data_IF_769177583317
#
_entry.id   IF_769177583317
#
_cell.length_a   1.000
_cell.length_b   1.000
_cell.length_c   1.000
_cell.angle_alpha   90.00
_cell.angle_beta   90.00
_cell.angle_gamma   90.00
#
_symmetry.space_group_name_H-M   'P 1'
#
loop_
_entity.id
_entity.type
_entity.pdbx_description
1 polymer ?
#
# COMPACT_ATOMS: atom_id res chain seq x y z
N UNK A 1 8.26 13.97 13.35
CA UNK A 1 8.42 13.26 13.71
C UNK A 1 7.99 12.33 12.94
N UNK A 2 8.83 11.04 12.92
CA UNK A 2 8.71 9.42 12.02
C UNK A 2 7.36 8.99 12.90
N UNK A 3 6.28 8.73 11.66
CA UNK A 3 5.13 8.28 12.05
C UNK A 3 5.11 6.52 11.08
N UNK A 4 5.12 5.50 12.48
CA UNK A 4 5.56 4.01 12.47
C UNK A 4 3.46 3.42 12.04
N UNK A 5 3.34 2.64 10.82
CA UNK A 5 2.18 1.72 10.68
C UNK A 5 2.74 0.10 11.10
N UNK A 6 1.79 -0.55 11.70
CA UNK A 6 1.70 -1.78 11.47
C UNK A 6 1.53 -2.57 10.22
N UNK A 7 2.47 -3.59 9.46
CA UNK A 7 2.31 -4.06 8.00
C UNK A 7 0.81 -4.66 8.17
N UNK A 8 0.07 -4.76 8.92
CA UNK A 8 -1.10 -5.66 8.45
C UNK A 8 -2.15 -4.43 8.35
N UNK A 9 -2.28 -3.04 9.32
CA UNK A 9 -2.94 -1.65 9.03
C UNK A 9 -2.62 -1.01 7.48
N UNK A 10 -1.22 -1.04 6.93
CA UNK A 10 -0.95 -0.98 6.15
C UNK A 10 -1.72 -1.53 4.44
N UNK A 11 -1.22 -2.94 4.75
CA UNK A 11 -2.53 -3.66 4.28
C UNK A 11 -3.69 -3.34 3.83
N UNK A 12 -4.55 -3.36 4.96
CA UNK A 12 -5.89 -2.70 5.20
C UNK A 12 -6.21 -1.66 4.05
N UNK A 13 -5.51 -0.64 4.28
CA UNK A 13 -5.75 0.77 3.88
C UNK A 13 -5.41 0.99 2.15
N UNK A 14 -4.30 0.70 1.71
CA UNK A 14 -3.57 0.33 0.77
C UNK A 14 -3.33 -1.09 0.01
N UNK A 15 -3.39 -1.66 0.68
CA UNK A 15 -2.58 -2.94 0.16
C UNK A 15 -1.38 -3.83 0.73
N UNK A 16 -1.16 -4.84 -0.24
CA UNK A 16 0.01 -5.65 0.15
C UNK A 16 1.25 -4.85 -0.47
N UNK A 17 2.60 -4.94 -0.07
CA UNK A 17 3.41 -4.09 -0.47
C UNK A 17 4.86 -5.24 -0.54
N UNK A 18 5.76 -4.69 -0.91
CA UNK A 18 7.06 -5.55 -1.53
C UNK A 18 7.19 -6.35 -0.28
N UNK A 19 7.51 -7.62 -0.94
CA UNK A 19 7.37 -8.52 0.28
C UNK A 19 6.16 -9.61 0.78
N UNK A 20 5.24 -9.00 0.91
CA UNK A 20 3.97 -9.82 0.85
C UNK A 20 3.52 -10.59 -0.18
N UNK A 21 2.87 -12.07 0.92
CA UNK A 21 2.44 -13.16 -0.04
C UNK A 21 0.90 -13.00 0.15
N UNK A 22 0.57 -13.11 -1.31
CA UNK A 22 -0.65 -13.49 -1.41
C UNK A 22 -1.21 -14.48 -1.87
N UNK A 23 -2.43 -15.39 -1.07
CA UNK A 23 -3.14 -16.47 -1.73
C UNK A 23 -4.01 -16.24 -3.30
N UNK A 24 -4.04 -16.99 -4.13
CA UNK A 24 -5.04 -16.43 -5.49
C UNK A 24 -6.13 -17.52 -5.15
N UNK A 25 -7.48 -16.84 -4.76
CA UNK A 25 -8.37 -17.17 -4.60
C UNK A 25 -8.49 -18.37 -3.67
N UNK A 26 -9.65 -19.47 -3.61
CA UNK A 26 -8.85 -21.04 -3.31
C UNK A 26 -7.85 -21.69 -3.54
N UNK A 27 -7.36 -21.15 -4.10
CA UNK A 27 -5.89 -22.10 -4.66
C UNK A 27 -4.64 -22.59 -3.86
N UNK A 28 -3.81 -23.31 -4.00
CA UNK A 28 -2.81 -23.35 -3.48
C UNK A 28 -1.69 -22.12 -3.97
N UNK A 29 -2.09 -21.90 -4.84
CA UNK A 29 -0.93 -20.37 -5.60
C UNK A 29 -0.81 -19.69 -4.68
N UNK A 30 0.64 -19.66 -4.25
CA UNK A 30 1.04 -17.97 -3.34
C UNK A 30 1.67 -17.47 -4.17
N UNK A 31 1.68 -15.77 -4.50
CA UNK A 31 2.63 -15.40 -5.17
C UNK A 31 3.22 -14.04 -3.95
N UNK A 32 4.34 -13.86 -4.06
CA UNK A 32 5.16 -12.69 -3.78
C UNK A 32 4.58 -11.01 -4.30
N UNK A 33 5.08 -10.45 -3.76
CA UNK A 33 4.97 -8.66 -4.53
C UNK A 33 6.34 -8.45 -4.77
N UNK A 34 6.73 -8.67 -5.36
CA UNK A 34 8.24 -8.66 -6.11
C UNK A 34 8.93 -6.69 -5.72
N UNK A 35 7.86 -5.84 -5.99
CA UNK A 35 8.36 -4.57 -5.99
C UNK A 35 7.27 -3.58 -5.90
N UNK A 36 7.52 -2.30 -4.77
CA UNK A 36 6.05 -1.40 -4.96
C UNK A 36 6.65 -0.29 -5.29
N UNK A 37 6.35 0.20 -6.39
CA UNK A 37 7.35 1.17 -7.53
C UNK A 37 6.51 2.84 -6.45
N UNK A 38 5.34 2.43 -5.93
CA UNK A 38 5.21 3.89 -5.24
C UNK A 38 6.05 4.33 -3.89
N UNK A 39 6.25 2.84 -3.19
CA UNK A 39 6.98 3.78 -1.95
C UNK A 39 8.65 3.52 -2.74
N UNK A 40 9.00 2.68 -3.77
CA UNK A 40 10.51 2.83 -4.12
C UNK A 40 10.64 4.38 -4.59
N UNK A 41 9.47 5.11 -4.91
CA UNK A 41 9.74 6.31 -5.18
C UNK A 41 9.49 7.29 -5.21
N UNK A 42 8.25 7.24 -3.98
CA UNK A 42 8.06 8.42 -3.57
C UNK A 42 7.79 8.30 -1.65
N UNK A 43 8.29 6.90 -1.29
CA UNK A 43 8.17 6.56 0.00
C UNK A 43 6.50 6.18 0.51
N UNK A 44 6.82 5.33 1.97
CA UNK A 44 5.76 5.42 2.97
C UNK A 44 5.42 6.35 3.13
N UNK A 45 3.94 6.95 2.68
CA UNK A 45 3.14 8.25 3.45
C UNK A 45 2.30 8.85 2.20
N UNK A 46 3.20 8.48 0.84
CA UNK A 46 2.64 9.34 -0.24
C UNK A 46 1.41 8.51 -1.15
N UNK A 47 0.90 7.25 -0.45
CA UNK A 47 0.01 6.72 -0.99
C UNK A 47 -1.32 7.19 -2.10
N UNK A 48 -1.36 7.32 -2.94
CA UNK A 48 -2.76 8.12 -3.76
C UNK A 48 -4.02 7.32 -3.70
N UNK A 49 -4.87 8.21 -2.39
CA UNK A 49 -6.01 7.78 -2.19
C UNK A 49 -7.10 8.31 -2.52
N UNK A 50 -7.82 8.14 -3.77
CA UNK A 50 -9.46 8.72 -3.25
C UNK A 50 -10.35 8.67 -2.56
N UNK A 51 -11.26 9.92 -1.75
CA UNK A 51 -12.57 9.94 -1.20
C UNK A 51 -12.33 11.10 -0.34
N UNK A 52 -13.63 11.52 0.26
CA UNK A 52 -13.68 12.72 1.15
C UNK A 52 -12.66 12.93 2.25
N UNK A 53 -12.21 14.23 2.02
CA UNK A 53 -10.65 15.04 3.17
C UNK A 53 -9.59 13.69 2.86
N UNK A 54 -9.52 12.47 1.50
CA UNK A 54 -8.00 12.04 1.70
C UNK A 54 -7.03 13.04 0.93
N UNK A 55 -5.85 11.82 -0.44
CA UNK A 55 -5.38 13.13 -0.56
C UNK A 55 -5.64 13.16 -2.01
N UNK A 56 -6.13 12.70 -3.01
CA UNK A 56 -6.88 13.50 -4.21
C UNK A 56 -7.74 14.24 -4.43
N UNK A 57 -7.58 15.46 -4.14
CA UNK A 57 -7.91 16.34 -3.88
C UNK A 57 -7.39 17.80 -4.43
N UNK A 58 -8.15 18.97 -5.25
CA UNK A 58 -7.56 20.49 -6.09
C UNK A 58 -6.11 20.77 -5.01
N UNK A 59 -5.46 21.15 -5.15
CA UNK A 59 -4.24 21.69 -4.26
C UNK A 59 -3.57 20.74 -3.64
N UNK A 60 -3.64 19.30 -3.54
CA UNK A 60 -3.26 17.97 -3.37
C UNK A 60 -2.60 17.15 -4.08
N UNK A 61 -2.27 16.21 -3.80
CA UNK A 61 -1.70 14.94 -4.83
C UNK A 61 -3.32 14.40 -5.29
#
# INVERSE_FOLDING_TARGET
MAYSISRAAYADMYGPTAGDKLRLGDTDLIIEVERDLITERGGYGEEVKFGGGKVIRDGMG
#
